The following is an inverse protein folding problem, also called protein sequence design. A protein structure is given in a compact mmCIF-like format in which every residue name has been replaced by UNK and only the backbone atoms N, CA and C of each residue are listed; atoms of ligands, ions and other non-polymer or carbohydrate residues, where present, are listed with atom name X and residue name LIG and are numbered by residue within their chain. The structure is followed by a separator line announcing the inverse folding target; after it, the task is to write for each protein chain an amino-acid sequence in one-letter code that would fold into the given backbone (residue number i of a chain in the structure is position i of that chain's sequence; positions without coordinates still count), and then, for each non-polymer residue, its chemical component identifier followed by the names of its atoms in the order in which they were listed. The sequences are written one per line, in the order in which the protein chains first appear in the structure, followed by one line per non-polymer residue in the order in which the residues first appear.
data_IF_509191700262
#
_entry.id   IF_509191700262
#
_cell.length_a   1.000
_cell.length_b   1.000
_cell.length_c   1.000
_cell.angle_alpha   90.00
_cell.angle_beta   90.00
_cell.angle_gamma   90.00
#
_symmetry.space_group_name_H-M   'P 1'
#
loop_
_entity.id
_entity.type
_entity.pdbx_description
1 polymer ?
#
# COMPACT_ATOMS: atom_id res chain seq x y z
N UNK A 1 9.34 11.21 24.74
CA UNK A 1 9.57 10.10 25.84
C UNK A 1 10.66 9.72 24.98
N UNK A 2 10.83 9.79 23.81
CA UNK A 2 12.14 8.72 22.98
C UNK A 2 13.37 9.35 23.03
N UNK A 3 12.99 10.70 23.67
CA UNK A 3 14.49 11.77 24.03
C UNK A 3 15.80 11.07 25.42
N UNK A 4 14.61 10.25 26.03
CA UNK A 4 15.26 9.85 27.85
C UNK A 4 15.86 8.69 27.31
N UNK A 5 15.44 7.84 26.04
CA UNK A 5 15.77 6.40 25.91
C UNK A 5 17.11 6.12 24.85
N UNK A 6 17.40 7.15 24.14
CA UNK A 6 18.22 7.18 23.16
C UNK A 6 19.45 6.60 23.83
N UNK A 7 20.10 6.39 25.12
CA UNK A 7 21.12 5.42 25.53
C UNK A 7 20.91 3.90 25.17
N UNK A 8 19.65 3.60 25.53
CA UNK A 8 19.45 2.27 25.58
C UNK A 8 19.19 1.31 24.32
N UNK A 9 19.03 2.28 22.99
CA UNK A 9 18.56 1.53 21.71
C UNK A 9 19.97 1.51 20.81
N UNK A 10 20.62 0.78 20.18
CA UNK A 10 21.51 1.04 19.20
C UNK A 10 20.74 1.50 18.01
N UNK A 11 19.79 1.67 17.43
CA UNK A 11 19.31 1.59 16.26
C UNK A 11 17.37 1.40 16.45
N UNK A 12 16.80 2.43 16.28
CA UNK A 12 15.42 2.68 16.14
C UNK A 12 14.71 3.06 14.58
N UNK A 13 13.53 1.77 14.31
CA UNK A 13 12.59 2.20 13.20
C UNK A 13 10.82 2.48 13.83
N UNK A 14 10.79 3.25 12.65
CA UNK A 14 9.36 4.00 13.23
C UNK A 14 8.71 3.36 12.27
N UNK A 15 7.66 3.04 12.37
CA UNK A 15 6.64 2.79 11.14
C UNK A 15 5.14 3.85 11.70
N UNK A 16 4.12 4.48 10.69
CA UNK A 16 2.74 5.01 10.99
C UNK A 16 2.42 5.40 9.70
N UNK A 17 1.36 5.50 9.50
CA UNK A 17 0.27 5.98 8.76
C UNK A 17 0.72 6.95 8.07
N UNK A 18 0.95 8.11 8.67
CA UNK A 18 1.47 9.26 7.19
C UNK A 18 2.47 9.78 8.06
N UNK A 19 3.84 9.85 7.69
CA UNK A 19 5.04 10.66 7.56
C UNK A 19 4.64 12.44 8.43
N UNK A 20 3.53 12.58 8.73
CA UNK A 20 3.25 14.41 8.69
C UNK A 20 3.28 14.40 10.00
N UNK A 21 3.39 13.36 11.19
CA UNK A 21 3.57 13.40 12.65
C UNK A 21 5.04 13.38 13.21
N UNK A 22 5.90 13.73 12.30
CA UNK A 22 7.30 13.41 12.50
C UNK A 22 7.96 14.89 12.85
N UNK A 23 7.08 15.86 12.24
CA UNK A 23 7.71 17.04 12.59
C UNK A 23 7.34 17.78 13.47
N UNK A 24 6.36 17.39 14.15
CA UNK A 24 5.72 17.91 15.81
C UNK A 24 7.00 17.08 16.62
N UNK A 25 7.37 16.24 15.95
CA UNK A 25 7.74 14.84 17.12
C UNK A 25 9.57 15.68 16.88
N UNK A 26 9.96 16.58 16.37
CA UNK A 26 11.10 16.68 15.56
C UNK A 26 11.41 18.06 15.76
N UNK A 27 10.79 18.76 16.64
CA UNK A 27 11.40 20.10 17.15
C UNK A 27 13.02 19.93 18.41
N UNK A 28 14.01 19.69 17.42
CA UNK A 28 15.41 19.61 18.29
C UNK A 28 15.56 18.15 17.97
N UNK A 29 14.85 16.94 16.80
CA UNK A 29 15.53 16.04 17.41
C UNK A 29 15.99 15.35 15.43
N UNK A 30 16.59 16.23 14.99
CA UNK A 30 17.43 15.80 13.91
C UNK A 30 18.19 14.60 13.88
N UNK A 31 17.50 13.41 14.14
CA UNK A 31 18.11 12.14 14.10
C UNK A 31 17.48 10.78 13.44
N UNK A 32 16.48 11.27 12.99
CA UNK A 32 15.33 10.20 12.48
C UNK A 32 16.06 10.76 10.71
N UNK A 33 16.17 9.72 9.93
CA UNK A 33 15.90 9.54 8.43
C UNK A 33 14.88 8.95 8.22
N UNK A 34 14.40 10.03 7.07
CA UNK A 34 12.52 9.41 6.60
C UNK A 34 13.48 8.17 5.71
N UNK A 35 12.90 7.48 5.29
CA UNK A 35 13.07 6.36 4.23
C UNK A 35 11.55 6.19 3.36
N UNK A 36 10.51 6.51 3.60
CA UNK A 36 9.27 6.43 2.75
C UNK A 36 9.02 6.75 1.40
N UNK A 37 10.16 7.37 1.27
CA UNK A 37 10.20 7.65 -0.85
C UNK A 37 11.62 7.08 -1.01
N UNK A 38 12.45 6.44 -0.65
CA UNK A 38 13.62 6.37 -0.49
C UNK A 38 13.84 5.37 -1.66
N UNK A 39 14.10 4.80 -3.03
CA UNK A 39 14.20 3.59 -3.59
C UNK A 39 14.98 2.46 -3.37
N UNK A 40 15.70 3.17 -2.58
CA UNK A 40 16.36 1.66 -2.27
C UNK A 40 15.66 0.75 -0.71
N UNK A 41 14.53 1.35 -0.40
CA UNK A 41 13.23 0.65 0.40
C UNK A 41 12.20 0.43 0.06
N UNK A 42 12.06 0.51 -1.76
CA UNK A 42 10.72 0.67 -2.53
C UNK A 42 9.93 -0.90 -2.45
N UNK A 43 11.21 -1.61 -2.23
CA UNK A 43 10.18 -3.29 -2.62
C UNK A 43 10.40 -4.01 -0.68
N UNK A 44 10.80 -2.85 0.23
CA UNK A 44 9.99 -3.53 1.99
C UNK A 44 8.72 -3.69 2.25
N UNK A 45 7.94 -2.49 1.13
CA UNK A 45 6.48 -2.55 1.78
C UNK A 45 5.69 -3.32 0.61
N UNK A 46 5.56 -4.56 0.79
CA UNK A 46 4.51 -4.96 -0.49
C UNK A 46 5.35 -6.29 -0.96
N UNK A 47 4.65 -7.43 -1.23
CA UNK A 47 4.94 -8.35 -2.35
C UNK A 47 5.28 -8.37 -3.46
N UNK A 48 6.79 -8.84 -4.08
CA UNK A 48 6.73 -9.36 -5.36
C UNK A 48 6.08 -9.88 -5.65
N UNK A 49 5.86 -10.26 -7.34
CA UNK A 49 5.11 -11.22 -7.44
C UNK A 49 5.77 -12.66 -7.72
N UNK A 50 7.31 -12.61 -7.55
CA UNK A 50 8.16 -13.67 -6.86
C UNK A 50 7.15 -14.03 -5.48
N UNK A 51 7.48 -13.13 -4.64
CA UNK A 51 7.03 -13.49 -3.38
C UNK A 51 5.70 -14.15 -3.07
N UNK A 52 4.72 -13.80 -4.26
CA UNK A 52 3.26 -14.02 -4.11
C UNK A 52 3.36 -15.37 -4.92
N UNK A 53 4.24 -15.66 -5.92
CA UNK A 53 3.72 -17.11 -6.60
C UNK A 53 5.51 -18.14 -5.34
N UNK A 54 5.65 -17.84 -4.69
CA UNK A 54 6.53 -18.63 -3.47
C UNK A 54 5.46 -19.25 -2.33
N UNK A 55 4.65 -17.61 -2.08
CA UNK A 55 3.61 -18.23 -0.92
C UNK A 55 2.96 -19.34 -1.30
N UNK A 56 2.12 -18.85 -2.47
CA UNK A 56 0.83 -19.90 -3.01
C UNK A 56 1.40 -20.82 -3.17
N UNK A 57 2.71 -21.47 -3.68
CA UNK A 57 3.50 -22.45 -3.79
C UNK A 57 3.33 -23.34 -2.69
N UNK A 58 4.09 -22.66 -1.35
CA UNK A 58 3.75 -23.20 -0.31
C UNK A 58 2.64 -23.87 -0.20
N UNK A 59 1.80 -22.53 0.41
CA UNK A 59 0.19 -22.84 0.86
C UNK A 59 -0.43 -24.38 -0.32
N UNK A 60 -0.01 -24.42 -1.57
CA UNK A 60 -0.26 -25.81 -2.41
C UNK A 60 0.30 -27.04 -2.12
N UNK A 61 1.62 -26.49 -1.73
CA UNK A 61 2.44 -28.03 -1.21
C UNK A 61 2.10 -28.30 0.23
N UNK A 62 1.30 -27.58 1.22
CA UNK A 62 1.32 -27.81 2.11
C UNK A 62 -0.67 -28.54 2.59
N UNK A 63 -0.86 -28.21 0.74
CA UNK A 63 -2.31 -28.81 1.05
C UNK A 63 -3.24 -28.20 0.97
N UNK A 64 -2.93 -26.62 1.15
CA UNK A 64 -4.50 -25.86 2.06
C UNK A 64 -5.01 -25.32 0.35
N UNK A 65 -3.74 -25.73 -0.55
CA UNK A 65 -4.54 -25.04 -1.85
C UNK A 65 -4.73 -27.02 -2.95
N UNK A 66 -6.17 -26.74 -3.83
CA UNK A 66 -5.91 -28.52 -4.55
C UNK A 66 -5.25 -28.12 -5.19
N UNK A 67 -4.18 -29.68 -5.09
CA UNK A 67 -3.23 -30.24 -6.02
C UNK A 67 -3.33 -29.41 -7.64
N UNK A 68 -4.20 -29.75 -7.76
CA UNK A 68 -5.05 -29.11 -9.42
C UNK A 68 -4.83 -27.18 -9.80
N UNK A 69 -4.20 -26.28 -8.56
CA UNK A 69 -4.41 -25.47 -8.49
C UNK A 69 -3.57 -24.63 -9.26
N UNK A 70 -4.13 -24.08 -10.44
CA UNK A 70 -3.08 -22.89 -11.40
C UNK A 70 -2.49 -21.82 -10.99
N UNK A 71 -1.34 -21.84 -10.51
CA UNK A 71 -0.63 -20.51 -9.54
C UNK A 71 -0.51 -19.08 -9.89
N UNK A 72 -0.16 -19.58 -11.55
CA UNK A 72 0.16 -18.71 -12.29
C UNK A 72 -1.51 -17.33 -12.58
N UNK A 73 -2.22 -18.20 -12.74
CA UNK A 73 -4.00 -18.12 -13.51
C UNK A 73 -4.05 -17.11 -11.63
N UNK A 74 -4.38 -17.55 -10.49
CA UNK A 74 -3.97 -16.80 -9.86
C UNK A 74 -3.07 -15.34 -9.56
N UNK A 75 -2.15 -15.68 -10.24
CA UNK A 75 -1.19 -14.10 -10.35
C UNK A 75 -1.90 -13.38 -10.81
N UNK A 76 -2.36 -13.89 -11.79
CA UNK A 76 -2.87 -12.72 -13.54
C UNK A 76 -4.24 -12.75 -13.04
N UNK A 77 -4.96 -13.15 -12.29
CA UNK A 77 -6.32 -12.57 -11.60
C UNK A 77 -5.58 -11.49 -10.49
N UNK A 78 -5.41 -11.72 -9.94
CA UNK A 78 -4.58 -10.97 -8.86
C UNK A 78 -4.17 -9.29 -9.54
N UNK A 79 -3.05 -9.47 -10.51
CA UNK A 79 -2.40 -7.97 -10.96
C UNK A 79 -3.24 -7.00 -11.60
N UNK A 80 -4.95 -6.87 -11.85
CA UNK A 80 -5.11 -5.79 -12.14
C UNK A 80 -6.15 -5.39 -11.21
N UNK A 81 -5.52 -5.71 -10.25
CA UNK A 81 -6.47 -5.44 -8.51
C UNK A 81 -5.84 -4.89 -7.38
N UNK A 82 -4.19 -5.88 -7.43
CA UNK A 82 -3.91 -5.75 -6.34
C UNK A 82 -2.24 -5.22 -6.70
N UNK A 83 -1.61 -6.00 -7.80
CA UNK A 83 -0.35 -4.95 -8.20
C UNK A 83 -0.19 -3.57 -8.88
N UNK A 84 -0.46 -2.99 -8.13
CA UNK A 84 -0.15 -1.10 -8.59
C UNK A 84 0.40 -0.27 -7.61
N UNK A 85 1.38 -0.68 -6.97
CA UNK A 85 2.20 0.01 -5.70
C UNK A 85 3.42 0.37 -5.79
N UNK A 86 3.95 1.51 -5.94
CA UNK A 86 5.24 1.80 -5.80
C UNK A 86 5.38 3.77 -5.34
N UNK A 87 6.21 2.68 -3.82
CA UNK A 87 6.74 3.83 -3.06
C UNK A 87 7.75 4.59 -2.97
N UNK A 88 8.34 4.61 -4.34
CA UNK A 88 9.24 5.63 -4.61
C UNK A 88 9.39 6.26 -6.01
N UNK A 89 9.61 7.42 -6.05
CA UNK A 89 9.03 8.26 -7.64
C UNK A 89 10.10 7.73 -8.72
N UNK A 90 11.50 7.43 -8.11
CA UNK A 90 12.61 6.67 -9.49
C UNK A 90 12.15 5.29 -9.55
N UNK A 91 11.96 4.83 -8.55
CA UNK A 91 12.06 3.26 -9.57
C UNK A 91 10.02 2.98 -9.95
N UNK A 92 9.17 4.14 -9.93
CA UNK A 92 8.18 3.79 -10.82
C UNK A 92 8.15 3.41 -12.29
N UNK A 93 9.30 3.84 -12.65
CA UNK A 93 9.68 3.86 -14.25
C UNK A 93 10.74 2.34 -14.64
N UNK A 94 11.19 1.95 -13.17
CA UNK A 94 12.12 1.31 -13.45
C UNK A 94 12.28 -0.42 -12.78
N UNK A 95 11.77 -0.49 -11.35
CA UNK A 95 10.75 -1.43 -10.78
C UNK A 95 9.95 -2.20 -11.07
N UNK A 96 9.58 -3.05 -10.93
CA UNK A 96 8.37 -3.99 -10.75
C UNK A 96 7.78 -3.27 -9.57
N UNK A 97 6.21 -3.40 -9.84
CA UNK A 97 5.33 -3.03 -9.14
C UNK A 97 5.35 -3.82 -7.71
N UNK A 98 4.49 -3.19 -6.78
CA UNK A 98 4.32 -4.36 -5.29
C UNK A 98 2.89 -4.90 -5.45
N UNK A 99 2.20 -5.93 -5.01
CA UNK A 99 1.41 -6.50 -4.54
C UNK A 99 0.77 -6.15 -3.18
N UNK A 100 -0.31 -5.24 -2.96
CA UNK A 100 -0.54 -5.08 -2.04
C UNK A 100 -1.19 -6.63 -0.81
N UNK A 101 -0.49 -6.48 0.42
CA UNK A 101 -0.07 -7.34 1.17
C UNK A 101 -1.25 -7.87 1.76
N UNK A 102 -2.30 -6.98 2.08
CA UNK A 102 -3.52 -7.53 2.77
C UNK A 102 -4.79 -7.84 1.80
N UNK A 103 -4.86 -7.32 0.60
CA UNK A 103 -5.43 -7.95 -0.69
C UNK A 103 -5.37 -9.13 -1.06
N UNK A 104 -3.37 -9.65 -1.06
CA UNK A 104 -3.05 -11.16 -1.94
C UNK A 104 -3.75 -12.02 -0.68
N UNK A 105 -3.26 -11.86 0.64
CA UNK A 105 -4.14 -12.30 1.64
C UNK A 105 -5.40 -12.48 1.79
N UNK A 106 -6.08 -11.41 1.65
CA UNK A 106 -7.48 -11.77 0.97
C UNK A 106 -7.97 -12.20 0.35
N UNK A 107 -7.84 -12.44 -1.07
CA UNK A 107 -7.77 -13.47 -1.66
C UNK A 107 -7.21 -14.91 -1.39
N UNK A 108 -6.46 -14.92 -0.98
CA UNK A 108 -5.57 -16.22 -0.86
C UNK A 108 -6.59 -17.15 0.66
N UNK A 109 -6.91 -16.34 1.72
CA UNK A 109 -7.69 -17.05 2.19
C UNK A 109 -9.12 -17.18 1.74
N UNK A 110 -10.00 -16.32 0.82
CA UNK A 110 -11.15 -16.52 0.17
C UNK A 110 -10.93 -18.03 -0.98
N UNK A 111 -10.07 -18.08 -1.34
CA UNK A 111 -9.73 -19.27 -1.65
C UNK A 111 -9.21 -20.48 -1.22
N UNK A 112 -9.15 -20.59 -0.19
CA UNK A 112 -8.70 -21.83 0.72
C UNK A 112 -9.84 -22.41 1.38
N UNK A 113 -11.05 -21.48 1.76
CA UNK A 113 -11.95 -21.32 2.60
C UNK A 113 -13.05 -21.84 1.53
N UNK A 114 -13.08 -20.86 0.44
CA UNK A 114 -14.44 -21.08 -0.53
C UNK A 114 -14.35 -22.06 -2.20
N UNK A 115 -12.49 -22.15 -2.06
CA UNK A 115 -12.33 -22.92 -3.63
C UNK A 115 -12.37 -22.18 -4.92
N UNK A 116 -11.81 -20.89 -4.49
CA UNK A 116 -11.90 -19.95 -5.83
C UNK A 116 -11.77 -18.60 -5.22
N UNK A 117 -11.56 -18.02 -6.21
CA UNK A 117 -11.32 -16.21 -6.20
C UNK A 117 -12.81 -15.40 -5.50
N UNK A 118 -12.33 -14.66 -4.98
CA UNK A 118 -13.36 -13.80 -4.18
C UNK A 118 -14.75 -13.28 -5.55
N UNK A 119 -15.49 -13.15 -5.27
CA UNK A 119 -16.46 -13.01 -5.94
C UNK A 119 -16.27 -10.93 -6.03
N UNK A 120 -15.90 -10.38 -5.15
CA UNK A 120 -15.11 -8.74 -4.58
C UNK A 120 -13.67 -8.98 -4.41
N UNK A 121 -13.10 -8.00 -5.59
CA UNK A 121 -11.58 -8.57 -5.52
C UNK A 121 -11.18 -7.37 -4.19
N UNK A 122 -12.19 -6.80 -3.36
CA UNK A 122 -11.85 -6.17 -3.03
C UNK A 122 -11.91 -6.36 -1.72
N UNK A 123 -11.35 -6.34 -0.17
CA UNK A 123 -11.77 -7.13 0.83
C UNK A 123 -13.19 -5.88 1.20
N UNK A 124 -13.98 -6.17 1.64
CA UNK A 124 -15.41 -5.78 2.09
C UNK A 124 -14.98 -4.62 3.31
N UNK A 125 -14.41 -5.20 4.11
CA UNK A 125 -13.24 -4.54 6.07
C UNK A 125 -12.53 -3.68 5.35
N UNK A 126 -11.92 -3.86 4.31
CA UNK A 126 -10.90 -2.33 3.69
C UNK A 126 -12.49 -1.07 3.46
N UNK A 127 -13.00 -0.73 4.53
CA UNK A 127 -13.77 0.49 3.81
C UNK A 127 -13.17 1.88 3.73
N UNK A 128 -14.00 1.69 2.38
CA UNK A 128 -13.42 3.43 1.90
C UNK A 128 -14.14 3.95 2.72
N UNK A 129 -13.23 5.04 3.32
CA UNK A 129 -13.78 5.70 4.45
C UNK A 129 -14.51 7.08 3.78
N UNK A 130 -15.60 7.09 3.37
CA UNK A 130 -16.52 7.49 2.90
C UNK A 130 -16.87 8.94 3.86
N UNK A 131 -16.21 9.46 4.93
CA UNK A 131 -15.89 10.88 5.51
C UNK A 131 -14.86 11.09 4.67
N UNK A 132 -14.10 10.51 4.57
CA UNK A 132 -12.90 11.01 3.74
C UNK A 132 -13.10 11.70 2.36
N UNK A 133 -14.17 10.62 1.59
CA UNK A 133 -14.46 10.48 0.19
C UNK A 133 -15.22 11.67 0.36
N UNK A 134 -16.79 11.87 1.10
CA UNK A 134 -17.22 13.34 1.15
C UNK A 134 -16.63 14.61 1.36
N UNK A 135 -15.32 14.82 2.37
CA UNK A 135 -14.76 15.49 2.71
C UNK A 135 -13.97 15.86 1.28
N UNK A 136 -13.59 14.89 0.33
CA UNK A 136 -12.61 15.45 -0.92
C UNK A 136 -14.41 16.08 -1.96
N UNK A 137 -14.67 15.63 -1.52
CA UNK A 137 -15.98 16.22 -2.37
C UNK A 137 -16.91 17.52 -2.39
N UNK A 138 -16.65 17.84 -0.94
CA UNK A 138 -16.90 19.25 -0.47
C UNK A 138 -15.78 20.00 -0.99
N UNK A 139 -14.24 19.89 -0.28
CA UNK A 139 -13.33 20.24 -1.05
C UNK A 139 -13.19 20.84 -2.47
N UNK A 140 -13.50 19.69 -3.35
CA UNK A 140 -13.74 19.74 -4.90
C UNK A 140 -14.74 20.98 -5.40
N UNK A 141 -15.73 20.94 -4.13
CA UNK A 141 -17.29 22.31 -4.34
C UNK A 141 -16.28 23.82 -3.89
N UNK A 142 -15.49 23.72 -2.70
CA UNK A 142 -15.23 24.99 -2.29
C UNK A 142 -14.38 25.96 -2.76
N UNK A 143 -13.62 25.34 -3.90
CA UNK A 143 -12.31 25.71 -4.05
C UNK A 143 -12.60 25.50 -5.74
N UNK A 144 -13.54 26.45 -5.96
CA UNK A 144 -13.32 26.86 -7.57
C UNK A 144 -12.21 26.18 -8.89
N UNK A 145 -10.79 26.18 -8.26
CA UNK A 145 -10.13 25.65 -9.14
C UNK A 145 -9.34 24.33 -9.04
N UNK A 146 -10.46 23.50 -7.54
CA UNK A 146 -9.80 22.34 -7.78
C UNK A 146 -11.03 21.34 -8.11
N UNK A 147 -11.75 21.79 -9.26
CA UNK A 147 -12.74 21.15 -10.56
C UNK A 147 -12.04 20.20 -11.12
N UNK A 148 -11.89 19.13 -10.58
CA UNK A 148 -11.41 18.28 -11.46
C UNK A 148 -10.59 16.98 -10.79
N UNK A 149 -10.29 17.21 -9.26
CA UNK A 149 -9.43 15.74 -8.62
C UNK A 149 -10.33 15.04 -8.86
N UNK A 150 -11.63 14.90 -8.82
CA UNK A 150 -12.59 13.23 -9.16
C UNK A 150 -13.05 13.15 -10.77
N UNK A 151 -12.81 14.45 -11.40
CA UNK A 151 -13.14 14.27 -12.86
C UNK A 151 -11.51 13.93 -13.51
N UNK A 152 -10.82 14.13 -12.58
CA UNK A 152 -9.15 13.70 -13.04
C UNK A 152 -8.94 12.40 -12.76
N UNK A 153 -9.30 11.49 -11.95
CA UNK A 153 -9.54 10.33 -11.31
C UNK A 153 -10.15 9.51 -12.27
N UNK A 154 -10.86 10.23 -12.73
CA UNK A 154 -12.01 9.41 -13.35
C UNK A 154 -12.41 9.53 -14.57
N UNK A 155 -11.77 10.51 -15.31
CA UNK A 155 -11.19 10.89 -16.47
C UNK A 155 -10.22 10.45 -17.05
N UNK A 156 -9.11 10.33 -16.02
CA UNK A 156 -7.98 9.86 -16.56
C UNK A 156 -6.93 8.58 -15.67
N UNK A 157 -7.70 8.16 -14.92
CA UNK A 157 -7.84 7.03 -13.95
C UNK A 157 -6.62 7.11 -12.67
N UNK A 158 -6.18 8.16 -12.65
CA UNK A 158 -4.81 8.83 -11.57
C UNK A 158 -4.60 10.22 -11.51
N UNK A 159 -4.52 10.48 -10.41
CA UNK A 159 -3.34 11.91 -10.22
C UNK A 159 -2.38 12.27 -9.79
N UNK A 160 -1.44 12.72 -9.98
CA UNK A 160 -0.57 13.03 -9.31
C UNK A 160 -0.57 14.31 -8.39
N UNK A 161 0.00 14.12 -7.30
CA UNK A 161 0.20 15.20 -6.13
C UNK A 161 1.53 14.97 -5.39
N UNK A 162 2.00 15.84 -4.73
CA UNK A 162 3.05 15.84 -4.32
C UNK A 162 2.84 15.62 -2.29
N UNK A 163 3.32 14.56 -1.30
CA UNK A 163 3.25 14.11 -0.47
C UNK A 163 3.79 15.32 0.50
N UNK A 164 2.52 15.80 0.95
CA UNK A 164 2.82 16.84 2.30
C UNK A 164 3.70 16.39 3.40
N UNK A 165 4.38 16.39 3.93
CA UNK A 165 5.43 15.68 4.64
C UNK A 165 5.32 16.99 6.16
N UNK A 166 4.94 18.26 6.02
CA UNK A 166 4.37 19.01 6.99
C UNK A 166 2.99 19.63 6.86
N UNK A 167 2.39 19.93 8.34
CA UNK A 167 1.43 20.36 8.48
C UNK A 167 1.65 21.79 7.68
N UNK A 168 0.81 22.86 6.80
CA UNK A 168 0.57 23.93 6.98
C UNK A 168 0.87 25.10 8.10
#
# INVERSE_FOLDING_TARGET
HFKLYKGMFDRIFMTGVSPVTLDDLTSGFNIGWNISTDHRFNKMLGFSEEDVSEMLLYYKTAGELPADTDIEAMIEDMKPWYDNYCFAEESFKRDPKMFNCDMVLYYLRHYINLGGAPKQMIDPNTRTDYNKMKKLIQLDKLDGNRKGVLRKITDEGQIVTTLATTFP
#
